data_IF_622655364292
#
_entry.id   IF_622655364292
#
_cell.length_a   1.000
_cell.length_b   1.000
_cell.length_c   1.000
_cell.angle_alpha   90.00
_cell.angle_beta   90.00
_cell.angle_gamma   90.00
#
_symmetry.space_group_name_H-M   'P 1'
#
loop_
_entity.id
_entity.type
_entity.pdbx_description
1 polymer ?
#
# COMPACT_ATOMS: atom_id res chain seq x y z
N UNK A 1 18.84 -21.87 -4.06
CA UNK A 1 17.79 -21.34 -3.69
C UNK A 1 17.61 -20.47 -2.44
N UNK A 2 17.89 -19.18 -2.67
CA UNK A 2 17.27 -18.50 -1.20
C UNK A 2 16.71 -18.65 -0.41
N UNK A 3 16.80 -18.68 1.02
CA UNK A 3 15.65 -18.89 1.99
C UNK A 3 14.50 -17.87 1.80
N UNK A 4 13.40 -18.50 2.01
CA UNK A 4 12.12 -17.52 2.12
C UNK A 4 12.26 -16.64 3.06
N UNK A 5 13.17 -16.81 4.25
CA UNK A 5 12.80 -15.62 5.59
C UNK A 5 13.91 -15.18 5.03
N UNK A 6 15.37 -15.38 4.28
CA UNK A 6 15.89 -14.14 4.13
C UNK A 6 15.64 -12.98 2.56
N UNK A 7 14.62 -13.44 2.22
CA UNK A 7 14.15 -12.73 0.82
C UNK A 7 12.82 -12.06 2.26
N UNK A 8 12.36 -12.43 3.01
CA UNK A 8 11.41 -11.63 3.74
C UNK A 8 11.96 -10.57 4.87
N UNK A 9 13.17 -11.04 4.88
CA UNK A 9 14.01 -10.00 5.55
C UNK A 9 14.55 -8.67 5.11
N UNK A 10 15.34 -9.14 4.21
CA UNK A 10 15.68 -8.45 3.04
C UNK A 10 14.79 -7.26 2.50
N UNK A 11 13.32 -7.79 1.80
CA UNK A 11 12.34 -6.98 1.72
C UNK A 11 12.02 -6.13 3.03
N UNK A 12 11.70 -6.71 3.63
CA UNK A 12 11.72 -5.90 4.58
C UNK A 12 12.76 -4.66 5.26
N UNK A 13 13.90 -4.57 5.41
CA UNK A 13 14.45 -4.09 5.48
C UNK A 13 14.97 -2.88 4.26
N UNK A 14 14.33 -3.54 3.02
CA UNK A 14 14.78 -2.43 1.77
C UNK A 14 13.50 -1.50 1.98
N UNK A 15 12.48 -1.95 2.56
CA UNK A 15 10.87 -1.01 2.92
C UNK A 15 11.21 -0.03 3.83
N UNK A 16 11.76 -0.34 4.96
CA UNK A 16 12.79 0.39 6.00
C UNK A 16 13.37 1.20 5.95
N UNK A 17 14.52 1.56 4.71
CA UNK A 17 15.26 2.09 3.83
C UNK A 17 14.74 3.12 3.23
N UNK A 18 13.94 2.83 2.68
CA UNK A 18 12.74 3.92 1.92
C UNK A 18 12.01 4.54 2.69
N UNK A 19 11.26 4.28 3.77
CA UNK A 19 10.62 4.77 4.83
C UNK A 19 10.60 5.58 5.46
N UNK A 20 11.88 5.44 6.36
CA UNK A 20 12.69 6.29 7.37
C UNK A 20 14.08 6.83 7.07
N UNK A 21 13.96 8.44 7.19
CA UNK A 21 15.34 8.66 7.33
C UNK A 21 16.51 8.33 8.57
N UNK A 22 15.72 7.49 9.10
CA UNK A 22 16.70 6.95 10.39
C UNK A 22 17.10 6.15 10.88
N UNK A 23 16.95 5.22 10.05
CA UNK A 23 16.60 3.72 10.25
C UNK A 23 17.84 3.19 10.22
N UNK A 24 18.92 3.15 10.10
CA UNK A 24 20.13 3.27 10.14
C UNK A 24 20.08 3.16 12.10
N UNK A 25 19.77 4.17 12.53
CA UNK A 25 20.11 4.86 14.04
C UNK A 25 19.01 3.41 14.41
N UNK A 26 17.78 3.13 14.54
CA UNK A 26 17.25 2.00 14.92
C UNK A 26 17.25 0.61 14.78
N UNK A 27 17.66 0.50 13.46
CA UNK A 27 18.87 -1.22 13.11
C UNK A 27 19.66 -1.59 13.78
N UNK A 28 20.35 -0.36 14.00
CA UNK A 28 21.75 -0.38 14.60
C UNK A 28 21.14 -0.70 15.78
N UNK A 29 20.42 -0.08 16.82
CA UNK A 29 19.82 -0.30 18.01
C UNK A 29 19.39 -1.96 17.93
N UNK A 30 18.55 -2.15 17.18
CA UNK A 30 18.12 -3.98 17.07
C UNK A 30 19.64 -4.48 17.10
N UNK A 31 20.37 -4.31 16.22
CA UNK A 31 22.07 -5.24 16.39
C UNK A 31 22.60 -5.18 17.80
N UNK A 32 22.59 -3.66 18.68
CA UNK A 32 22.95 -4.12 19.86
C UNK A 32 22.52 -4.56 20.71
N UNK A 33 21.41 -4.26 20.90
CA UNK A 33 20.28 -4.86 21.57
C UNK A 33 20.57 -6.80 20.88
N UNK A 34 20.60 -7.14 20.26
CA UNK A 34 20.68 -9.16 19.99
C UNK A 34 22.45 -9.07 19.99
N UNK A 35 23.61 -8.26 20.24
CA UNK A 35 24.44 -8.41 20.81
C UNK A 35 24.60 -8.88 21.78
N UNK A 36 24.02 -7.73 23.13
CA UNK A 36 24.41 -7.85 24.22
C UNK A 36 23.19 -8.97 24.75
N UNK A 37 22.22 -9.29 24.56
CA UNK A 37 21.74 -10.32 24.50
C UNK A 37 21.57 -11.55 24.43
N UNK A 38 22.68 -12.10 23.04
CA UNK A 38 23.29 -12.80 22.79
C UNK A 38 22.48 -13.53 21.78
N UNK A 39 21.10 -12.56 21.00
CA UNK A 39 19.95 -13.63 20.08
C UNK A 39 20.48 -12.78 19.04
N UNK A 40 19.69 -13.90 17.91
CA UNK A 40 19.78 -13.62 16.19
C UNK A 40 18.89 -12.36 16.20
N UNK A 41 19.29 -11.70 14.96
CA UNK A 41 18.49 -10.76 14.61
C UNK A 41 17.56 -11.66 13.64
N UNK A 42 16.11 -11.61 14.08
CA UNK A 42 15.06 -12.03 13.13
C UNK A 42 13.78 -10.97 12.66
N UNK A 43 13.26 -11.33 11.23
CA UNK A 43 12.72 -10.59 10.66
C UNK A 43 11.62 -10.64 12.01
N UNK A 44 11.09 -11.46 12.48
CA UNK A 44 10.42 -11.19 13.60
C UNK A 44 9.99 -9.36 14.89
N UNK A 45 11.55 -9.69 15.23
CA UNK A 45 12.23 -9.09 16.10
C UNK A 45 12.37 -7.10 15.30
N UNK A 46 12.96 -7.39 14.61
CA UNK A 46 12.60 -6.18 13.60
C UNK A 46 11.12 -5.69 13.25
N UNK A 47 10.19 -6.38 12.65
CA UNK A 47 8.54 -6.36 12.96
C UNK A 47 8.33 -5.80 14.17
N UNK A 48 8.58 -6.46 15.12
CA UNK A 48 7.84 -6.14 16.44
C UNK A 48 8.58 -4.35 16.63
N UNK A 49 9.85 -4.57 16.23
CA UNK A 49 10.31 -2.85 17.23
C UNK A 49 10.00 -2.18 15.87
N UNK A 50 9.38 -2.54 14.79
CA UNK A 50 8.44 -1.12 13.64
C UNK A 50 7.22 -0.64 14.32
N UNK A 51 6.56 -2.17 14.45
CA UNK A 51 5.42 -1.70 15.58
C UNK A 51 5.48 -1.15 16.74
N UNK A 52 6.11 -0.62 17.47
CA UNK A 52 6.14 0.25 18.58
C UNK A 52 6.59 1.32 18.03
N UNK A 53 7.34 1.72 17.21
CA UNK A 53 7.21 3.15 16.51
C UNK A 53 6.54 3.19 15.21
N UNK A 54 5.81 2.65 15.27
CA UNK A 54 4.36 3.30 13.88
C UNK A 54 3.30 3.12 14.36
N UNK A 55 2.73 3.29 15.79
CA UNK A 55 1.78 2.92 16.27
C UNK A 55 0.39 3.02 14.74
N UNK A 56 -0.63 2.33 15.11
CA UNK A 56 -1.86 2.54 13.62
C UNK A 56 -2.59 3.45 14.61
N UNK A 57 -3.65 4.27 13.51
CA UNK A 57 -4.22 5.13 13.77
C UNK A 57 -5.18 5.13 14.40
N UNK A 58 -5.78 4.75 15.89
CA UNK A 58 -7.31 4.64 16.42
C UNK A 58 -8.83 5.07 15.58
N UNK A 59 -8.38 6.01 14.75
CA UNK A 59 -9.15 6.74 14.05
C UNK A 59 -8.73 6.66 12.10
N UNK A 60 -9.38 5.93 11.49
CA UNK A 60 -9.49 5.47 9.79
C UNK A 60 -9.39 7.12 9.35
N UNK A 61 -10.30 8.27 9.91
CA UNK A 61 -10.27 9.29 8.84
C UNK A 61 -8.79 9.87 8.38
N UNK A 62 -7.54 9.29 9.52
CA UNK A 62 -6.10 10.11 9.28
C UNK A 62 -5.60 9.12 7.62
N UNK A 63 -6.11 8.02 7.69
CA UNK A 63 -5.94 7.35 6.36
C UNK A 63 -6.39 8.22 5.11
N UNK A 64 -6.24 9.42 5.27
CA UNK A 64 -6.70 10.13 4.23
C UNK A 64 -5.12 11.07 3.46
N UNK A 65 -5.65 11.97 2.40
CA UNK A 65 -4.58 12.54 1.48
C UNK A 65 -3.47 13.51 2.44
N UNK A 66 -4.52 14.75 3.24
CA UNK A 66 -3.86 15.26 3.98
C UNK A 66 -3.18 15.06 5.31
N UNK A 67 -3.62 13.25 5.75
CA UNK A 67 -3.41 13.05 7.13
C UNK A 67 -2.06 12.04 7.50
N UNK A 68 -2.69 11.31 6.23
CA UNK A 68 -1.63 9.81 6.38
C UNK A 68 -0.40 9.70 6.16
N UNK A 69 0.42 9.04 6.72
CA UNK A 69 1.74 9.02 7.18
C UNK A 69 1.67 8.34 5.71
N UNK A 70 2.77 8.82 5.20
CA UNK A 70 3.46 7.99 3.69
C UNK A 70 3.82 6.57 4.16
N UNK A 71 4.44 6.36 5.30
CA UNK A 71 4.79 4.94 6.02
C UNK A 71 3.76 3.89 5.32
N UNK A 72 2.88 3.92 5.83
CA UNK A 72 1.75 3.09 5.92
C UNK A 72 1.46 2.69 4.11
N UNK A 73 1.95 3.37 3.39
CA UNK A 73 1.64 2.85 1.76
C UNK A 73 2.98 1.76 1.69
N UNK A 74 4.23 2.16 2.03
CA UNK A 74 5.82 1.15 2.38
C UNK A 74 5.06 0.37 3.09
N UNK A 75 4.66 0.38 4.34
CA UNK A 75 3.77 -0.94 4.99
C UNK A 75 2.71 -1.78 4.26
N UNK A 76 2.33 -1.26 3.70
CA UNK A 76 1.00 -2.21 3.02
C UNK A 76 1.60 -2.83 1.64
N UNK A 77 2.44 -2.30 1.16
CA UNK A 77 3.21 -2.85 -0.11
C UNK A 77 3.82 -3.80 0.46
N UNK A 78 4.60 -4.02 1.33
CA UNK A 78 5.46 -4.58 1.99
C UNK A 78 4.57 -6.20 2.57
N UNK A 79 3.52 -5.98 3.49
CA UNK A 79 2.78 -6.80 3.44
C UNK A 79 1.68 -7.78 2.67
N UNK A 80 1.33 -7.07 1.33
CA UNK A 80 0.92 -7.30 -0.26
C UNK A 80 1.91 -8.06 -0.85
N UNK A 81 3.39 -7.29 -0.64
CA UNK A 81 4.12 -8.05 -1.25
C UNK A 81 4.50 -9.70 -0.35
N UNK A 82 4.65 -9.96 0.58
CA UNK A 82 4.88 -10.83 1.60
C UNK A 82 3.21 -12.18 1.30
N UNK A 83 2.56 -11.19 1.39
CA UNK A 83 0.94 -12.16 1.13
C UNK A 83 0.72 -12.78 -0.14
N UNK A 84 1.34 -12.31 -0.94
CA UNK A 84 1.07 -12.76 -2.59
C UNK A 84 2.51 -13.42 -2.81
N UNK A 85 3.35 -13.10 -2.45
CA UNK A 85 4.70 -14.22 -2.75
C UNK A 85 4.45 -15.19 -1.67
N UNK A 86 4.16 -15.30 -0.50
CA UNK A 86 4.37 -16.72 0.21
C UNK A 86 3.07 -17.35 1.12
N UNK A 87 1.92 -16.41 0.96
CA UNK A 87 0.51 -16.66 1.76
C UNK A 87 -0.70 -16.47 0.55
N UNK A 88 -1.61 -16.08 1.45
CA UNK A 88 -2.78 -16.18 0.68
C UNK A 88 -3.06 -14.84 0.65
N UNK A 89 -3.53 -14.01 -0.36
CA UNK A 89 -4.11 -12.70 -0.34
C UNK A 89 -5.92 -12.63 0.13
N UNK A 90 -6.35 -12.11 1.25
CA UNK A 90 -7.51 -11.95 1.02
C UNK A 90 -9.01 -11.55 -0.50
N UNK A 91 -9.70 -11.98 -0.75
CA UNK A 91 -9.83 -11.98 -2.23
C UNK A 91 -10.97 -10.53 -2.10
N UNK A 92 -11.42 -10.24 -0.96
CA UNK A 92 -11.92 -8.91 -0.95
C UNK A 92 -11.19 -7.33 -1.44
N UNK A 93 -9.37 -7.74 -0.91
CA UNK A 93 -8.44 -6.39 -1.81
C UNK A 93 -8.30 -6.44 -3.66
N UNK A 94 -9.25 -7.77 -3.89
CA UNK A 94 -9.15 -7.52 -5.47
C UNK A 94 -10.37 -8.15 -5.71
N UNK A 95 -11.58 -7.87 -5.43
CA UNK A 95 -12.59 -7.92 -5.51
C UNK A 95 -12.94 -9.69 -6.00
N UNK A 96 -12.36 -10.37 -5.60
CA UNK A 96 -12.76 -11.50 -6.27
C UNK A 96 -12.40 -11.99 -7.23
N UNK A 97 -11.40 -11.11 -8.21
CA UNK A 97 -10.29 -11.41 -8.67
C UNK A 97 -9.31 -12.52 -8.89
N UNK A 98 -8.53 -12.71 -9.91
CA UNK A 98 -7.57 -12.92 -9.76
C UNK A 98 -6.36 -12.48 -10.24
N UNK A 99 -5.25 -12.71 -9.79
CA UNK A 99 -3.64 -12.23 -9.56
C UNK A 99 -2.90 -13.39 -10.87
N UNK A 100 -3.19 -12.78 -12.00
CA UNK A 100 -2.31 -13.65 -13.48
C UNK A 100 -0.81 -13.77 -13.01
N UNK A 101 -0.34 -14.43 -14.19
CA UNK A 101 0.82 -15.06 -13.43
C UNK A 101 2.09 -14.25 -13.55
N UNK A 102 1.58 -12.75 -14.77
CA UNK A 102 2.46 -11.74 -15.29
C UNK A 102 2.59 -11.11 -13.98
N UNK A 103 1.55 -11.00 -13.20
CA UNK A 103 1.23 -9.53 -12.44
C UNK A 103 1.80 -10.24 -10.96
N UNK A 104 1.39 -11.50 -10.85
CA UNK A 104 2.51 -12.71 -9.72
C UNK A 104 3.94 -12.30 -10.15
N UNK A 105 4.20 -12.37 -10.95
CA UNK A 105 5.90 -12.25 -11.03
C UNK A 105 6.34 -10.51 -11.49
N UNK A 106 5.56 -9.58 -11.55
CA UNK A 106 5.75 -8.24 -11.60
C UNK A 106 5.93 -7.69 -9.89
N UNK A 107 5.02 -8.30 -8.70
CA UNK A 107 4.96 -8.34 -7.26
C UNK A 107 6.08 -8.84 -6.64
N UNK A 108 6.59 -9.96 -7.12
CA UNK A 108 7.13 -11.08 -6.44
C UNK A 108 9.01 -10.18 -6.82
N UNK A 109 8.84 -9.79 -8.08
CA UNK A 109 9.77 -8.81 -8.45
C UNK A 109 10.04 -7.59 -7.78
N UNK A 110 8.75 -6.68 -7.17
CA UNK A 110 8.94 -5.44 -6.46
C UNK A 110 10.11 -4.84 -5.81
N UNK A 111 10.23 -3.61 -6.17
CA UNK A 111 11.68 -3.07 -5.74
C UNK A 111 11.16 -1.83 -4.65
N UNK A 112 11.23 -1.97 -3.38
CA UNK A 112 10.99 -0.76 -2.75
C UNK A 112 12.00 0.13 -3.42
N UNK A 113 11.50 1.85 -3.12
CA UNK A 113 11.98 3.08 -3.76
C UNK A 113 11.73 4.36 -2.81
N UNK A 114 12.01 5.04 -2.66
CA UNK A 114 11.75 6.37 -2.20
C UNK A 114 10.43 7.03 -2.66
N UNK A 115 9.57 6.61 -2.70
CA UNK A 115 8.24 7.08 -3.67
C UNK A 115 7.78 8.49 -2.26
N UNK A 116 7.11 9.46 -3.45
CA UNK A 116 7.20 10.42 -2.05
C UNK A 116 5.65 11.44 -2.67
N UNK A 117 5.02 10.74 -3.71
CA UNK A 117 3.90 11.54 -4.15
C UNK A 117 2.90 10.53 -3.70
N UNK A 118 2.02 10.74 -3.17
CA UNK A 118 0.41 10.49 -2.84
C UNK A 118 -0.30 10.89 -4.24
N UNK A 119 -0.81 9.38 -5.27
CA UNK A 119 -1.45 9.78 -6.31
C UNK A 119 -2.94 9.22 -6.03
N UNK A 120 -3.86 10.44 -6.36
CA UNK A 120 -5.16 9.79 -6.73
C UNK A 120 -5.51 9.03 -7.50
N UNK A 121 -5.97 7.47 -7.58
CA UNK A 121 -6.59 6.91 -8.76
C UNK A 121 -7.56 7.73 -9.17
N UNK A 122 -8.76 7.71 -8.86
CA UNK A 122 -9.98 8.61 -9.39
C UNK A 122 -9.04 10.39 -9.17
N UNK A 123 -8.89 10.93 -10.17
CA UNK A 123 -7.81 12.22 -10.21
C UNK A 123 -8.75 13.08 -9.32
N UNK A 124 -7.75 14.03 -8.86
CA UNK A 124 -8.11 15.08 -7.76
C UNK A 124 -8.65 16.74 -8.19
N UNK A 125 -8.65 16.55 -9.53
CA UNK A 125 -9.31 17.71 -10.32
C UNK A 125 -10.05 16.80 -11.48
N UNK A 126 -11.12 16.99 -11.19
CA UNK A 126 -12.49 16.45 -12.17
C UNK A 126 -13.16 17.69 -12.82
N UNK A 127 -13.79 17.18 -13.60
CA UNK A 127 -14.44 17.92 -14.45
C UNK A 127 -16.59 18.16 -14.21
N UNK A 128 -16.54 17.39 -12.96
CA UNK A 128 -17.65 16.88 -12.56
C UNK A 128 -18.51 17.97 -11.47
N UNK A 129 -17.89 18.87 -11.37
CA UNK A 129 -18.54 20.52 -10.82
C UNK A 129 -19.08 20.17 -9.44
N UNK A 130 -19.90 21.00 -8.87
CA UNK A 130 -20.19 21.35 -7.53
C UNK A 130 -21.10 19.90 -6.91
N UNK A 131 -21.35 19.21 -7.82
CA UNK A 131 -22.42 18.09 -7.27
C UNK A 131 -21.22 16.57 -7.84
N UNK A 132 -20.03 16.87 -7.61
CA UNK A 132 -19.32 15.84 -7.41
C UNK A 132 -19.41 14.13 -6.65
N UNK A 133 -19.90 13.41 -6.47
CA UNK A 133 -19.95 12.38 -5.82
C UNK A 133 -18.60 11.89 -4.74
N UNK A 134 -17.58 12.11 -5.47
CA UNK A 134 -16.09 11.73 -4.86
C UNK A 134 -15.30 12.92 -3.42
N UNK A 135 -16.48 14.10 -3.77
CA UNK A 135 -16.07 15.39 -2.86
C UNK A 135 -17.27 15.19 -1.12
N UNK A 136 -18.47 14.55 -1.66
CA UNK A 136 -19.54 14.38 -0.79
C UNK A 136 -18.85 13.12 -0.01
N UNK A 137 -19.31 13.84 1.35
CA UNK A 137 -19.42 12.99 2.55
C UNK A 137 -20.25 11.20 2.28
N UNK A 138 -19.02 10.38 2.63
CA UNK A 138 -19.41 9.21 2.70
C UNK A 138 -19.09 8.11 4.35
N UNK A 139 -20.53 7.66 4.41
CA UNK A 139 -20.46 6.60 5.55
C UNK A 139 -19.62 5.64 5.68
N UNK A 140 -18.48 5.29 6.35
CA UNK A 140 -17.44 4.28 6.11
C UNK A 140 -17.98 3.07 7.04
N UNK A 141 -18.48 1.86 7.49
CA UNK A 141 -18.32 1.06 8.16
C UNK A 141 -16.53 0.17 8.95
N UNK A 142 -16.18 0.67 9.47
CA UNK A 142 -15.10 0.18 9.81
C UNK A 142 -14.81 -0.10 11.10
N UNK A 143 -14.34 -1.68 11.68
CA UNK A 143 -14.90 -2.24 13.33
C UNK A 143 -15.65 -2.16 13.75
N UNK A 144 -16.75 -1.80 13.30
CA UNK A 144 -18.01 -1.54 14.18
C UNK A 144 -18.20 -0.10 14.48
N UNK A 145 -17.57 0.79 13.89
CA UNK A 145 -17.95 1.95 14.37
C UNK A 145 -18.02 3.25 12.92
N UNK A 146 -18.40 3.75 12.62
CA UNK A 146 -18.82 4.79 11.16
C UNK A 146 -18.34 5.86 11.29
N UNK A 147 -17.78 6.04 9.76
CA UNK A 147 -16.66 6.84 9.79
C UNK A 147 -16.98 8.18 8.62
N UNK A 148 -17.29 9.29 8.81
CA UNK A 148 -17.20 10.11 7.87
C UNK A 148 -16.24 10.73 6.90
N UNK A 149 -16.21 10.29 5.80
CA UNK A 149 -14.56 10.43 5.06
C UNK A 149 -15.20 10.61 3.45
N UNK A 150 -14.41 11.31 2.67
CA UNK A 150 -14.51 12.13 1.34
C UNK A 150 -13.97 10.47 0.60
N UNK A 151 -14.82 10.32 -0.19
CA UNK A 151 -14.11 9.12 -1.23
C UNK A 151 -13.04 9.46 -2.11
N UNK A 152 -12.63 10.89 -2.57
CA UNK A 152 -11.59 11.09 -3.23
C UNK A 152 -10.31 10.94 -2.68
N UNK A 153 -10.36 11.37 -1.18
CA UNK A 153 -9.08 11.90 -0.66
C UNK A 153 -8.89 10.19 0.21
N UNK A 154 -9.83 9.38 0.18
CA UNK A 154 -9.83 8.46 1.79
C UNK A 154 -8.42 7.26 0.78
N UNK A 155 -7.70 6.68 1.56
CA UNK A 155 -7.12 5.51 1.90
C UNK A 155 -7.58 4.54 -0.03
N UNK A 156 -8.69 4.12 0.13
CA UNK A 156 -8.91 3.43 -1.08
C UNK A 156 -8.78 3.96 -2.05
N UNK A 157 -8.67 5.33 -2.70
CA UNK A 157 -8.75 5.58 -3.80
C UNK A 157 -7.20 6.53 -4.10
N UNK A 158 -6.35 5.73 -3.15
CA UNK A 158 -4.60 6.17 -2.71
C UNK A 158 -3.50 5.52 -3.23
N UNK A 159 -2.80 6.25 -4.09
CA UNK A 159 -1.28 4.56 -3.78
C UNK A 159 0.10 5.65 -3.86
N UNK A 160 1.01 5.12 -3.48
CA UNK A 160 2.21 5.99 -3.25
C UNK A 160 3.46 5.58 -4.43
N UNK A 161 3.67 7.03 -5.18
CA UNK A 161 4.52 6.88 -6.42
C UNK A 161 5.53 7.40 -6.39
N UNK A 162 6.38 7.43 -7.44
CA UNK A 162 7.55 8.27 -7.80
C UNK A 162 6.98 9.89 -8.00
N UNK A 163 7.59 10.64 -7.43
CA UNK A 163 7.66 12.20 -8.14
C UNK A 163 8.10 12.44 -9.24
N UNK A 164 8.99 11.67 -10.05
CA UNK A 164 8.99 11.68 -11.80
C UNK A 164 7.56 10.97 -12.21
N UNK A 165 7.03 10.16 -11.93
CA UNK A 165 5.86 9.34 -12.33
C UNK A 165 4.49 10.28 -11.88
N UNK A 166 4.64 10.77 -11.13
CA UNK A 166 3.64 11.65 -10.70
C UNK A 166 3.59 12.97 -11.68
N UNK A 167 4.76 13.91 -12.08
CA UNK A 167 4.91 14.83 -12.75
C UNK A 167 4.42 14.45 -14.16
N UNK A 168 5.01 13.15 -14.77
CA UNK A 168 4.71 13.39 -15.89
C UNK A 168 2.90 12.57 -15.93
N UNK A 169 1.94 12.26 -15.20
CA UNK A 169 1.06 11.93 -15.17
C UNK A 169 -0.43 13.14 -15.11
N UNK A 170 0.38 14.26 -14.41
CA UNK A 170 -0.68 15.46 -14.17
C UNK A 170 -1.91 14.93 -13.60
N UNK A 171 -3.26 15.58 -13.86
CA UNK A 171 -4.47 15.56 -14.10
C UNK A 171 -4.60 14.25 -15.34
N UNK A 172 -4.28 12.88 -15.10
CA UNK A 172 -4.34 12.49 -16.06
C UNK A 172 -5.72 11.01 -15.82
N UNK A 173 -6.70 10.63 -17.09
CA UNK A 173 -7.63 9.82 -16.51
C UNK A 173 -6.62 8.48 -16.26
N UNK A 174 -8.47 8.00 -14.80
CA UNK A 174 -7.92 6.75 -14.77
C UNK A 174 -7.37 5.79 -15.73
N UNK A 175 -8.34 5.64 -16.96
CA UNK A 175 -8.07 4.84 -17.84
C UNK A 175 -6.24 4.75 -18.62
N UNK A 176 -5.62 5.93 -18.22
CA UNK A 176 -3.88 6.70 -18.84
C UNK A 176 -2.81 6.02 -17.93
N UNK A 177 -3.79 5.98 -16.56
CA UNK A 177 -2.83 5.52 -15.45
C UNK A 177 -2.91 3.37 -15.47
N UNK A 178 -4.32 3.45 -15.76
CA UNK A 178 -4.28 1.65 -16.51
C UNK A 178 -3.61 1.67 -17.26
N UNK A 179 -3.73 2.35 -18.37
CA UNK A 179 -2.66 1.94 -19.36
C UNK A 179 -1.51 1.94 -19.55
N UNK A 180 -0.54 2.43 -18.62
CA UNK A 180 0.93 2.32 -18.14
C UNK A 180 1.41 1.29 -16.96
N UNK A 181 0.07 0.96 -15.87
CA UNK A 181 0.14 -0.70 -15.76
C UNK A 181 0.19 -1.82 -16.22
N UNK A 182 -1.13 -1.60 -17.16
CA UNK A 182 -0.73 -2.75 -18.13
C UNK A 182 0.32 -2.79 -19.24
N UNK A 183 0.72 -1.60 -20.31
CA UNK A 183 1.19 -1.72 -21.04
C UNK A 183 3.29 -1.22 -20.71
N UNK A 184 3.45 -1.20 -19.53
CA UNK A 184 4.71 -0.70 -19.19
C UNK A 184 5.27 -1.31 -17.83
N UNK A 185 4.35 -1.45 -16.86
CA UNK A 185 4.64 -1.67 -15.78
C UNK A 185 5.09 -3.02 -15.51
N UNK A 186 3.28 -3.62 -15.77
CA UNK A 186 3.70 -5.03 -15.57
C UNK A 186 4.60 -5.89 -16.11
N UNK A 187 4.31 -5.91 -17.79
CA UNK A 187 5.81 -6.34 -18.54
C UNK A 187 6.63 -6.37 -18.39
N UNK A 188 7.61 -4.86 -17.99
CA UNK A 188 8.73 -4.27 -17.74
C UNK A 188 8.69 -4.94 -15.76
N UNK A 189 8.22 -5.72 -15.39
CA UNK A 189 7.95 -5.55 -14.10
C UNK A 189 8.94 -4.87 -12.64
N UNK A 190 8.37 -3.38 -13.07
CA UNK A 190 8.62 -2.50 -12.49
C UNK A 190 7.49 -1.34 -12.27
N UNK A 191 6.64 -2.03 -10.80
CA UNK A 191 6.04 -1.16 -10.26
C UNK A 191 6.07 -0.64 -9.50
N UNK A 192 5.44 0.50 -9.39
CA UNK A 192 5.56 1.88 -8.76
C UNK A 192 4.53 1.77 -7.25
N UNK A 193 3.77 1.16 -7.56
CA UNK A 193 2.89 0.67 -5.88
C UNK A 193 2.37 -0.71 -6.35
N UNK A 194 2.62 -1.89 -5.25
CA UNK A 194 1.59 -3.00 -5.23
C UNK A 194 -0.04 -2.92 -5.22
N UNK A 195 -0.18 -2.09 -4.02
CA UNK A 195 -1.32 -1.11 -3.84
C UNK A 195 -2.18 -0.86 -5.47
N UNK A 196 -1.69 -0.09 -5.98
CA UNK A 196 -1.63 0.35 -7.36
C UNK A 196 -2.47 -1.13 -8.36
N UNK A 197 -1.37 -1.74 -8.60
CA UNK A 197 -1.53 -2.43 -8.80
C UNK A 197 -3.15 -3.39 -8.76
N UNK A 198 -3.31 -3.73 -7.42
CA UNK A 198 -4.03 -4.28 -7.15
C UNK A 198 -5.82 -3.50 -6.98
N UNK A 199 -5.43 -2.30 -7.27
CA UNK A 199 -6.54 -1.32 -7.54
C UNK A 199 -6.83 -1.40 -9.22
N UNK A 200 -5.97 -1.61 -10.13
CA UNK A 200 -6.33 -1.92 -11.28
C UNK A 200 -6.97 -3.40 -11.84
N UNK A 201 -6.51 -4.44 -10.73
CA UNK A 201 -6.98 -5.89 -10.83
C UNK A 201 -8.53 -5.90 -10.17
N UNK A 202 -8.82 -5.28 -9.30
CA UNK A 202 -10.12 -5.15 -8.75
C UNK A 202 -11.22 -4.32 -9.69
N UNK A 203 -10.56 -3.45 -10.46
CA UNK A 203 -11.46 -2.64 -11.70
C UNK A 203 -11.63 -3.29 -12.62
N UNK A 204 -10.74 -4.77 -12.67
CA UNK A 204 -10.47 -5.21 -14.05
C UNK A 204 -9.99 -5.08 -15.07
N UNK A 205 -8.98 -3.98 -15.11
CA UNK A 205 -8.25 -2.93 -15.91
C UNK A 205 -9.23 -1.65 -16.25
N UNK A 206 -10.37 -1.68 -16.22
CA UNK A 206 -11.16 -1.00 -16.83
C UNK A 206 -11.58 0.73 -15.93
N UNK A 207 -11.41 1.51 -16.54
CA UNK A 207 -11.90 2.87 -15.62
C UNK A 207 -13.13 3.25 -15.15
N UNK A 208 -14.43 2.63 -16.04
CA UNK A 208 -15.45 2.69 -15.91
C UNK A 208 -16.24 2.24 -14.36
N UNK A 209 -14.83 1.21 -14.04
CA UNK A 209 -15.24 0.26 -12.98
C UNK A 209 -14.50 0.25 -11.89
N UNK A 210 -14.33 1.52 -11.84
CA UNK A 210 -13.25 2.13 -10.53
C UNK A 210 -14.42 3.19 -10.02
N UNK A 211 -15.39 2.46 -9.09
CA UNK A 211 -16.16 3.48 -8.61
C UNK A 211 -15.88 3.75 -7.07
N UNK A 212 -16.45 4.45 -5.91
CA UNK A 212 -16.45 4.94 -5.00
C UNK A 212 -16.87 3.45 -4.16
N UNK A 213 -17.84 2.76 -4.16
CA UNK A 213 -18.15 1.75 -3.66
C UNK A 213 -16.74 0.80 -3.86
N UNK A 214 -16.64 0.62 -4.84
CA UNK A 214 -15.28 -0.40 -4.98
C UNK A 214 -13.65 0.05 -4.38
N UNK A 215 -13.65 1.21 -4.54
CA UNK A 215 -12.48 1.93 -3.64
C UNK A 215 -12.81 1.90 -2.24
N UNK A 216 -14.25 1.97 -1.37
CA UNK A 216 -14.33 2.66 -0.20
C UNK A 216 -13.92 0.47 0.30
N UNK A 217 -14.74 -0.32 -0.75
CA UNK A 217 -14.84 -1.93 -0.16
C UNK A 217 -12.99 -2.51 -0.14
N UNK A 218 -12.15 -1.72 -1.06
CA UNK A 218 -11.00 -2.03 -1.25
C UNK A 218 -9.94 -1.63 0.00
N UNK A 219 -10.52 -0.19 0.48
CA UNK A 219 -9.52 0.29 0.75
C UNK A 219 -9.71 -0.05 2.11
N UNK A 220 -10.68 -0.29 2.74
CA UNK A 220 -11.14 -1.43 3.89
C UNK A 220 -10.73 -2.26 4.25
N UNK A 221 -10.59 -2.91 3.35
CA UNK A 221 -9.91 -4.68 3.44
C UNK A 221 -8.10 -4.35 3.49
N UNK A 222 -7.56 -3.46 2.52
CA UNK A 222 -6.72 -2.94 2.71
C UNK A 222 -6.01 -2.38 4.11
N UNK A 223 -6.72 -1.78 4.76
CA UNK A 223 -6.79 -0.95 6.63
C UNK A 223 -7.21 -2.60 7.48
N UNK A 224 -7.73 -3.32 7.36
CA UNK A 224 -8.06 -4.58 7.84
C UNK A 224 -6.80 -4.96 7.79
N UNK A 225 -5.96 -5.61 6.05
CA UNK A 225 -4.78 -6.13 6.33
C UNK A 225 -3.44 -5.63 7.08
N UNK A 226 -3.72 -4.18 7.19
CA UNK A 226 -2.72 -3.69 8.02
C UNK A 226 -2.81 -4.13 9.81
N UNK A 227 -3.98 -3.50 10.09
CA UNK A 227 -4.53 -3.87 11.33
C UNK A 227 -3.98 -5.33 12.24
N UNK A 228 -4.28 -6.31 11.45
CA UNK A 228 -3.95 -7.35 11.08
C UNK A 228 -2.25 -7.80 11.45
N UNK A 229 -1.90 -7.10 10.72
CA UNK A 229 -0.14 -7.93 10.65
C UNK A 229 0.20 -6.55 11.71
N UNK A 230 -0.33 -5.38 11.86
CA UNK A 230 0.00 -4.62 13.18
C UNK A 230 -0.26 -5.53 14.59
N UNK A 231 -1.18 -5.86 15.17
CA UNK A 231 -1.46 -6.85 15.91
C UNK A 231 -0.85 -8.30 16.25
N UNK A 232 -0.73 -9.27 15.30
CA UNK A 232 0.18 -10.17 15.56
C UNK A 232 1.11 -9.79 16.17
N UNK A 233 1.88 -8.33 16.26
CA UNK A 233 3.57 -8.17 16.25
C UNK A 233 3.48 -7.73 17.46
N UNK A 234 2.33 -7.01 18.09
CA UNK A 234 2.42 -6.76 19.55
C UNK A 234 1.52 -7.15 20.83
#
# INVERSE_FOLDING_TARGET
MENDDIKKLKQFQSMLYVSSSDWQDWVLEAYLYCYHNNIKLTLDLLKSQDAVRHTLPENITVMSYELIDRYWFWKLDYILWETISFGILPAEIISNKSIDDEQKKAITNYKFRRNRSVEHLHPQTDNMGEDNPWEKDHELLFRGTVFSIKPKHWFGNLALISSAFNSAQGNESIGVKFARLRDTQIPQKNLESIKMLLMFIAADGKNDRWTIELANTQGKAMCELLWRNHNTLS
#
